data_IF_841568408961
#
_entry.id   IF_841568408961
#
_cell.length_a   1.000
_cell.length_b   1.000
_cell.length_c   1.000
_cell.angle_alpha   90.00
_cell.angle_beta   90.00
_cell.angle_gamma   90.00
#
_symmetry.space_group_name_H-M   'P 1'
#
loop_
_entity.id
_entity.type
_entity.pdbx_description
1 polymer ?
#
# COMPACT_ATOMS: atom_id res chain seq x y z
N UNK A 1 2.26 4.27 8.32
CA UNK A 1 2.22 5.26 8.18
C UNK A 1 3.83 5.29 8.05
N UNK A 2 4.62 5.88 9.09
CA UNK A 2 6.04 6.19 8.80
C UNK A 2 6.71 5.18 8.25
N UNK A 3 6.31 3.70 8.82
CA UNK A 3 7.21 2.36 8.00
C UNK A 3 6.92 2.40 6.73
N UNK A 4 5.90 2.54 5.67
CA UNK A 4 5.65 3.09 4.42
C UNK A 4 6.45 3.87 3.93
N UNK A 5 6.85 4.88 4.48
CA UNK A 5 7.67 6.31 3.80
C UNK A 5 8.78 6.08 4.11
N UNK A 6 9.31 5.18 5.02
CA UNK A 6 10.62 4.46 5.37
C UNK A 6 11.00 3.61 4.48
N UNK A 7 9.98 3.07 3.62
CA UNK A 7 10.20 1.74 2.97
C UNK A 7 10.27 2.37 1.89
N UNK A 8 9.81 3.26 0.74
CA UNK A 8 9.55 3.60 -0.12
C UNK A 8 11.21 4.99 0.01
N UNK A 9 11.36 5.03 0.75
CA UNK A 9 12.82 5.94 0.65
C UNK A 9 13.98 4.90 0.87
N UNK A 10 14.24 3.72 1.41
CA UNK A 10 14.95 3.12 1.19
C UNK A 10 15.06 1.97 0.14
N UNK A 11 14.03 1.68 -0.55
CA UNK A 11 14.24 1.66 -1.97
C UNK A 11 14.00 2.84 -3.42
N UNK A 12 14.76 3.57 -3.02
CA UNK A 12 15.14 4.60 -3.37
C UNK A 12 13.91 5.49 -4.29
N UNK A 13 12.95 6.09 -3.42
CA UNK A 13 11.79 6.59 -4.46
C UNK A 13 12.14 8.10 -4.28
N UNK A 14 12.03 8.69 -4.91
CA UNK A 14 11.91 9.91 -5.28
C UNK A 14 11.19 10.87 -3.92
N UNK A 15 11.52 12.34 -4.18
CA UNK A 15 10.78 13.05 -2.94
C UNK A 15 9.69 12.93 -2.80
N UNK A 16 8.68 12.87 -4.28
CA UNK A 16 7.61 13.48 -4.88
C UNK A 16 6.90 12.10 -4.15
N UNK A 17 7.42 10.24 -4.54
CA UNK A 17 7.53 9.34 -4.20
C UNK A 17 7.04 9.14 -2.32
N UNK A 18 8.18 10.07 -1.79
CA UNK A 18 8.33 10.00 -0.25
C UNK A 18 6.59 10.66 0.25
N UNK A 19 7.08 11.96 -0.25
CA UNK A 19 5.88 13.00 0.20
C UNK A 19 4.04 12.26 0.06
N UNK A 20 4.08 11.71 -1.42
CA UNK A 20 2.83 10.86 -1.42
C UNK A 20 2.73 9.56 -0.68
N UNK A 21 3.74 8.82 -0.13
CA UNK A 21 3.61 7.63 0.76
C UNK A 21 3.12 8.16 2.53
N UNK A 22 3.24 9.28 2.27
CA UNK A 22 3.16 9.80 3.90
C UNK A 22 1.86 10.31 3.76
N UNK A 23 1.38 11.44 2.50
CA UNK A 23 -0.22 11.57 2.65
C UNK A 23 -0.98 10.94 2.00
N UNK A 24 -0.51 9.33 1.28
CA UNK A 24 -1.71 9.00 0.77
C UNK A 24 -2.91 8.25 1.60
N UNK A 25 -3.28 8.29 3.40
CA UNK A 25 -4.07 7.90 3.93
C UNK A 25 -4.79 9.21 4.45
N UNK A 26 -4.22 10.13 4.33
CA UNK A 26 -4.79 11.50 4.67
C UNK A 26 -6.50 11.87 3.86
N UNK A 27 -6.32 11.83 2.67
CA UNK A 27 -7.65 12.19 2.11
C UNK A 27 -8.86 10.79 2.46
N UNK A 28 -8.45 10.15 2.86
CA UNK A 28 -9.54 8.68 3.28
C UNK A 28 -9.61 8.55 4.94
N UNK A 29 -8.75 8.98 5.31
CA UNK A 29 -8.95 8.82 7.10
C UNK A 29 -8.46 10.26 7.66
N UNK A 30 -8.86 11.66 7.18
CA UNK A 30 -8.38 13.10 8.25
C UNK A 30 -9.13 13.92 7.48
N UNK A 31 -10.38 13.89 7.02
CA UNK A 31 -11.21 14.75 6.74
C UNK A 31 -11.10 16.46 7.28
N UNK A 32 -11.12 17.22 6.85
CA UNK A 32 -11.39 17.60 5.46
C UNK A 32 -10.47 17.63 4.35
N UNK A 33 -9.41 17.01 4.51
CA UNK A 33 -8.17 17.29 3.44
C UNK A 33 -8.74 16.79 2.20
N UNK A 34 -8.36 16.91 1.21
CA UNK A 34 -8.89 16.91 -0.08
C UNK A 34 -7.60 17.06 -0.94
N UNK A 35 -8.01 16.64 -2.16
CA UNK A 35 -7.10 16.31 -3.40
C UNK A 35 -6.44 17.97 -3.82
N UNK A 36 -7.27 18.65 -3.31
CA UNK A 36 -7.35 20.60 -3.83
C UNK A 36 -6.34 20.89 -2.36
N UNK A 37 -6.34 20.45 -1.51
CA UNK A 37 -5.40 20.94 0.02
C UNK A 37 -3.61 20.49 -0.71
N UNK A 38 -3.85 18.96 -0.92
CA UNK A 38 -2.40 18.36 -1.83
C UNK A 38 -2.27 19.16 -2.57
N UNK A 39 -2.49 19.66 -3.90
CA UNK A 39 -1.97 20.23 -5.04
C UNK A 39 -1.54 21.39 -4.62
N UNK A 40 -2.29 22.04 -3.76
CA UNK A 40 -1.28 23.59 -3.88
C UNK A 40 -0.55 23.78 -2.76
N UNK A 41 -0.28 22.56 -1.49
CA UNK A 41 0.93 22.65 -0.51
C UNK A 41 1.55 22.08 -1.59
N UNK A 42 1.57 20.68 -2.13
CA UNK A 42 2.70 19.51 -2.65
C UNK A 42 2.96 19.87 -4.03
N UNK A 43 2.41 20.22 -4.58
CA UNK A 43 2.24 20.33 -6.03
C UNK A 43 1.74 18.99 -7.24
N UNK A 44 1.22 19.28 -8.61
CA UNK A 44 0.44 18.62 -9.29
C UNK A 44 1.30 16.74 -9.60
N UNK A 45 2.36 16.71 -8.78
CA UNK A 45 2.91 15.69 -9.39
C UNK A 45 2.49 14.91 -7.95
N UNK A 46 2.48 15.07 -6.86
CA UNK A 46 2.68 14.68 -5.18
C UNK A 46 0.81 14.42 -5.72
N UNK A 47 -0.10 15.01 -5.59
CA UNK A 47 -1.45 14.96 -5.70
C UNK A 47 -2.21 13.95 -6.92
N UNK A 48 -1.41 13.45 -7.96
CA UNK A 48 -1.31 12.74 -8.72
C UNK A 48 -1.29 11.02 -8.26
N UNK A 49 0.08 10.82 -7.52
CA UNK A 49 0.53 9.73 -6.97
C UNK A 49 -0.31 9.85 -6.04
N UNK A 50 -1.06 10.45 -5.04
CA UNK A 50 -1.96 10.13 -3.89
C UNK A 50 -3.14 9.88 -4.33
N UNK A 51 -3.67 9.99 -5.33
CA UNK A 51 -5.21 9.77 -6.33
C UNK A 51 -4.96 8.18 -6.95
N UNK A 52 -4.02 7.76 -7.18
CA UNK A 52 -3.64 6.34 -7.46
C UNK A 52 -3.89 5.71 -6.32
N UNK A 53 -3.45 6.15 -5.45
CA UNK A 53 -3.19 5.36 -4.07
C UNK A 53 -4.44 5.25 -3.15
N UNK A 54 -5.58 6.36 -3.42
CA UNK A 54 -6.29 6.48 -2.57
C UNK A 54 -8.12 5.61 -3.18
N UNK A 55 -8.58 4.78 -2.56
CA UNK A 55 -9.71 4.28 -2.99
C UNK A 55 -11.18 5.10 -2.42
N UNK A 56 -11.94 4.83 -3.35
CA UNK A 56 -13.27 5.16 -3.39
C UNK A 56 -13.95 4.40 -2.25
N UNK A 57 -14.36 5.19 -1.19
CA UNK A 57 -14.81 4.65 -0.12
C UNK A 57 -16.64 4.48 -0.50
N UNK A 58 -17.14 5.33 -1.09
CA UNK A 58 -18.38 5.17 -1.67
C UNK A 58 -18.23 3.63 -2.57
N UNK A 59 -17.65 2.81 -2.87
CA UNK A 59 -17.99 1.70 -3.47
C UNK A 59 -17.71 0.63 -2.04
N UNK A 60 -18.46 -0.42 -2.16
CA UNK A 60 -18.05 -1.29 -1.03
C UNK A 60 -16.88 -2.19 -0.91
N UNK A 61 -16.50 -2.55 0.25
CA UNK A 61 -15.37 -2.95 0.42
C UNK A 61 -14.98 -4.12 -0.19
N UNK A 62 -16.02 -5.49 -1.03
CA UNK A 62 -15.60 -6.49 -1.38
C UNK A 62 -14.81 -6.13 -2.87
N UNK A 63 -15.81 -5.05 -3.65
CA UNK A 63 -15.35 -4.81 -4.56
C UNK A 63 -14.02 -3.90 -4.82
N UNK A 64 -14.21 -2.76 -3.90
CA UNK A 64 -12.80 -1.99 -3.87
C UNK A 64 -11.34 -2.88 -4.21
N UNK A 65 -11.57 -3.96 -3.13
CA UNK A 65 -10.45 -5.17 -2.62
C UNK A 65 -9.84 -5.61 -4.60
N UNK A 66 -11.46 -5.95 -5.15
CA UNK A 66 -10.82 -6.20 -6.49
C UNK A 66 -10.05 -5.49 -7.49
N UNK A 67 -11.26 -4.10 -7.07
CA UNK A 67 -10.56 -2.85 -8.04
C UNK A 67 -8.79 -2.61 -7.22
N UNK A 68 -8.43 -3.11 -6.45
CA UNK A 68 -7.15 -3.02 -5.85
C UNK A 68 -6.32 -3.91 -6.69
N UNK A 69 -6.89 -4.96 -7.02
CA UNK A 69 -6.08 -6.14 -7.97
C UNK A 69 -6.09 -5.21 -9.36
N UNK A 70 -6.99 -5.11 -9.69
CA UNK A 70 -7.13 -4.71 -11.18
C UNK A 70 -6.86 -3.28 -11.66
N UNK A 71 -6.31 -2.38 -10.84
CA UNK A 71 -5.75 -1.08 -10.75
C UNK A 71 -4.05 -1.20 -10.59
N UNK A 72 -4.18 -2.58 -10.16
CA UNK A 72 -2.43 -2.23 -9.92
C UNK A 72 -1.84 -2.39 -11.20
N UNK A 73 -2.22 -3.29 -12.24
CA UNK A 73 -1.51 -2.95 -13.37
C UNK A 73 -1.29 -1.30 -14.36
N UNK A 74 -2.07 -0.68 -13.85
CA UNK A 74 -1.88 0.63 -13.88
C UNK A 74 -1.49 1.77 -13.78
N UNK A 75 -0.35 1.55 -12.61
CA UNK A 75 0.07 2.14 -11.11
C UNK A 75 1.05 2.72 -12.19
N UNK A 76 1.81 3.82 -11.46
CA UNK A 76 3.25 4.41 -12.08
C UNK A 76 3.81 3.68 -11.18
N UNK A 77 5.28 4.19 -11.63
CA UNK A 77 6.43 3.20 -11.01
C UNK A 77 6.23 3.97 -9.54
N UNK A 78 5.95 5.40 -8.77
CA UNK A 78 6.03 6.16 -7.75
C UNK A 78 5.00 5.23 -7.06
N UNK A 79 3.45 5.03 -7.75
CA UNK A 79 2.32 4.36 -7.45
C UNK A 79 2.75 2.99 -6.71
N UNK A 80 3.61 2.28 -8.12
CA UNK A 80 3.71 1.03 -7.58
C UNK A 80 4.64 1.04 -6.25
N UNK A 81 5.56 1.47 -6.26
CA UNK A 81 6.85 1.58 -5.08
C UNK A 81 5.98 1.66 -3.84
N UNK A 82 4.84 2.40 -3.17
CA UNK A 82 4.29 3.02 -2.13
C UNK A 82 3.53 1.69 -2.21
N UNK A 83 2.76 0.98 -3.40
CA UNK A 83 1.79 -0.10 -3.21
C UNK A 83 2.78 -1.16 -2.29
N UNK A 84 3.74 -1.35 -2.85
CA UNK A 84 4.81 -2.25 -2.28
C UNK A 84 5.14 -2.29 -1.15
N UNK A 85 4.93 -0.78 -0.29
CA UNK A 85 5.80 -0.73 0.76
C UNK A 85 4.45 -0.85 2.08
N UNK A 86 3.17 -0.47 0.81
CA UNK A 86 1.86 -0.65 1.87
C UNK A 86 1.79 -1.70 2.35
N UNK A 87 1.91 -2.63 1.01
CA UNK A 87 1.20 -4.24 1.10
C UNK A 87 2.50 -5.17 2.33
N UNK A 88 3.42 -4.52 2.18
CA UNK A 88 4.81 -5.08 3.08
C UNK A 88 4.66 -4.91 4.49
N UNK A 89 4.59 -3.49 5.03
CA UNK A 89 4.20 -2.76 6.28
C UNK A 89 3.05 -3.81 6.76
N UNK A 90 1.94 -3.85 5.98
CA UNK A 90 0.73 -4.28 6.54
C UNK A 90 0.87 -5.98 6.47
N UNK A 91 1.39 -6.94 6.06
CA UNK A 91 1.82 -8.16 6.10
C UNK A 91 2.59 -8.08 7.49
N UNK A 92 3.22 -7.66 7.26
CA UNK A 92 3.95 -7.50 8.89
C UNK A 92 3.78 -7.66 10.00
N UNK A 93 2.28 -6.39 10.20
CA UNK A 93 1.42 -5.98 10.76
C UNK A 93 1.09 -7.23 10.97
N UNK A 94 0.49 -7.87 10.03
CA UNK A 94 -0.69 -9.06 10.31
C UNK A 94 0.47 -10.61 11.34
N UNK A 95 1.39 -10.45 11.39
CA UNK A 95 2.51 -11.56 11.82
C UNK A 95 2.47 -10.62 13.06
N UNK A 96 3.12 -10.12 13.04
CA UNK A 96 3.44 -9.41 14.51
C UNK A 96 2.59 -8.71 15.49
N UNK A 97 1.25 -8.14 15.01
CA UNK A 97 0.15 -7.16 15.76
C UNK A 97 -1.09 -7.28 15.18
N UNK A 98 -1.52 -8.65 14.73
CA UNK A 98 -2.57 -8.80 14.28
C UNK A 98 -3.65 -8.31 15.17
N UNK A 99 -4.88 -8.13 14.45
CA UNK A 99 -5.71 -7.33 15.02
C UNK A 99 -6.12 -8.85 15.81
N UNK A 100 -6.62 -8.56 16.97
CA UNK A 100 -7.65 -9.66 18.23
C UNK A 100 -8.42 -10.81 17.97
N UNK A 101 -9.26 -10.58 17.00
CA UNK A 101 -10.60 -10.71 16.54
C UNK A 101 -10.00 -11.91 15.09
N UNK A 102 -9.20 -11.36 14.50
CA UNK A 102 -8.95 -12.38 13.38
C UNK A 102 -8.42 -13.96 13.63
N UNK A 103 -9.46 -14.90 12.56
CA UNK A 103 -9.31 -16.20 12.92
C UNK A 103 -7.81 -16.36 12.09
N UNK A 104 -7.30 -17.60 12.45
CA UNK A 104 -5.84 -17.56 11.39
C UNK A 104 -6.19 -17.89 9.62
N UNK A 105 -7.02 -18.40 9.56
CA UNK A 105 -7.88 -17.83 7.96
C UNK A 105 -8.03 -17.09 7.18
N UNK A 106 -8.22 -15.96 8.17
CA UNK A 106 -8.63 -14.69 8.02
C UNK A 106 -7.32 -13.95 7.59
N UNK A 107 -5.97 -14.56 8.22
CA UNK A 107 -4.75 -13.72 7.87
C UNK A 107 -4.10 -14.65 7.24
N UNK A 108 -4.71 -15.56 6.50
CA UNK A 108 -3.80 -16.09 5.43
C UNK A 108 -4.21 -15.59 4.53
N UNK A 109 -5.62 -15.50 4.11
CA UNK A 109 -6.66 -15.30 2.99
C UNK A 109 -6.31 -13.36 2.96
N UNK A 110 -5.50 -12.82 4.28
CA UNK A 110 -5.01 -11.30 3.94
C UNK A 110 -3.75 -11.46 2.83
N UNK A 111 -2.63 -12.16 3.25
CA UNK A 111 -2.14 -12.64 2.96
C UNK A 111 -1.85 -12.73 1.17
N UNK A 112 -2.50 -13.73 1.20
CA UNK A 112 -3.09 -13.99 0.14
C UNK A 112 -3.34 -12.53 -1.10
N UNK A 113 -4.02 -12.12 -0.28
CA UNK A 113 -4.58 -11.12 -1.34
C UNK A 113 -3.77 -9.81 -1.23
N UNK A 114 -3.20 -10.40 -0.43
CA UNK A 114 -1.82 -8.98 -0.55
C UNK A 114 -1.04 -9.02 -1.60
N UNK A 115 -0.55 -10.51 -2.07
CA UNK A 115 0.37 -11.05 -2.91
C UNK A 115 0.06 -11.44 -4.22
N UNK A 116 -1.58 -11.11 -4.65
CA UNK A 116 -2.19 -10.92 -5.68
C UNK A 116 -2.55 -9.40 -6.13
N UNK A 117 -2.25 -8.48 -5.16
CA UNK A 117 -2.82 -6.83 -5.20
C UNK A 117 -1.23 -6.65 -6.06
N UNK A 118 -0.07 -6.98 -5.54
CA UNK A 118 1.42 -6.97 -5.72
C UNK A 118 2.10 -7.64 -7.23
N UNK A 119 1.55 -8.70 -7.38
CA UNK A 119 1.56 -9.63 -8.55
C UNK A 119 1.66 -8.42 -9.84
N UNK A 120 0.36 -7.86 -10.11
CA UNK A 120 0.26 -7.26 -11.02
C UNK A 120 1.25 -6.04 -11.31
N UNK A 121 1.73 -5.22 -10.33
CA UNK A 121 2.17 -4.06 -10.82
C UNK A 121 3.55 -4.07 -11.18
N UNK A 122 3.28 -2.94 -12.70
CA UNK A 122 4.56 -3.23 -13.84
C UNK A 122 5.74 -2.92 -13.05
N UNK A 123 6.19 -2.19 -12.22
CA UNK A 123 7.38 -1.93 -11.91
C UNK A 123 7.48 -2.00 -10.26
N UNK A 124 8.47 -3.39 -10.01
CA UNK A 124 8.69 -3.61 -8.90
C UNK A 124 10.54 -3.61 -8.51
N UNK A 125 10.92 -2.99 -7.79
CA UNK A 125 12.36 -3.30 -7.50
C UNK A 125 12.89 -4.47 -6.99
N UNK A 126 14.22 -5.02 -7.59
CA UNK A 126 14.19 -6.04 -6.85
C UNK A 126 13.68 -6.23 -5.35
N UNK A 127 14.98 -5.06 -4.80
CA UNK A 127 14.99 -5.17 -3.26
C UNK A 127 13.73 -5.32 -2.86
N UNK A 128 13.04 -4.42 -3.57
CA UNK A 128 11.79 -4.46 -2.52
C UNK A 128 10.59 -5.80 -2.89
N UNK A 129 10.31 -6.22 -4.03
CA UNK A 129 10.21 -7.47 -4.06
C UNK A 129 10.67 -8.53 -3.35
N UNK A 130 11.71 -8.78 -3.26
CA UNK A 130 12.38 -9.37 -2.04
C UNK A 130 12.02 -9.74 -0.61
N UNK A 131 11.81 -8.29 -0.09
CA UNK A 131 11.46 -7.76 1.23
C UNK A 131 10.11 -8.23 1.63
N UNK A 132 9.16 -7.85 0.19
CA UNK A 132 7.69 -7.75 0.68
C UNK A 132 7.13 -9.62 0.50
N UNK A 133 8.43 -10.78 -0.32
CA UNK A 133 8.17 -12.11 -0.19
C UNK A 133 8.87 -12.50 1.10
N UNK A 134 9.73 -12.22 1.32
CA UNK A 134 10.21 -12.41 2.89
C UNK A 134 9.20 -12.41 4.03
N UNK A 135 8.62 -10.87 4.19
CA UNK A 135 7.52 -10.98 5.01
C UNK A 135 6.48 -11.72 4.84
N UNK A 136 6.01 -11.91 3.74
CA UNK A 136 4.97 -13.13 3.62
C UNK A 136 5.42 -14.23 4.30
N UNK A 137 6.17 -15.09 3.48
CA UNK A 137 6.80 -16.41 4.22
C UNK A 137 7.02 -16.21 5.78
N UNK A 138 7.39 -14.90 6.11
CA UNK A 138 7.64 -14.82 7.95
C UNK A 138 6.54 -14.60 8.35
N UNK A 139 5.26 -14.09 7.96
CA UNK A 139 3.88 -13.92 8.31
C UNK A 139 3.01 -15.23 8.55
N UNK A 140 3.61 -16.21 7.40
CA UNK A 140 2.53 -17.33 7.25
C UNK A 140 2.96 -18.19 7.87
N UNK A 141 4.48 -18.10 8.31
CA UNK A 141 4.92 -18.59 9.22
C UNK A 141 4.64 -18.75 10.81
N UNK A 142 4.35 -17.36 11.07
CA UNK A 142 3.76 -17.02 12.34
C UNK A 142 2.50 -17.09 12.42
N UNK A 143 1.68 -17.56 11.42
CA UNK A 143 0.08 -17.94 11.23
C UNK A 143 0.06 -19.58 12.05
N UNK A 144 -0.42 -19.57 13.02
CA UNK A 144 -0.93 -20.91 13.94
C UNK A 144 -2.50 -21.59 13.88
#
# INVERSE_FOLDING_TARGET
MKEVTELVTAWGGSESATAAALLHDTVEDCPPTNFAEIEQDFGSEVVSIVREMTDDKSVPKAERKKLQIVNAAKKSEAACLIKLADKSSNVAAIGSSPPADWSAERKREYVAWAQTVVGPLPHKPDMAQKAFDSRCKATLGAIK
#
